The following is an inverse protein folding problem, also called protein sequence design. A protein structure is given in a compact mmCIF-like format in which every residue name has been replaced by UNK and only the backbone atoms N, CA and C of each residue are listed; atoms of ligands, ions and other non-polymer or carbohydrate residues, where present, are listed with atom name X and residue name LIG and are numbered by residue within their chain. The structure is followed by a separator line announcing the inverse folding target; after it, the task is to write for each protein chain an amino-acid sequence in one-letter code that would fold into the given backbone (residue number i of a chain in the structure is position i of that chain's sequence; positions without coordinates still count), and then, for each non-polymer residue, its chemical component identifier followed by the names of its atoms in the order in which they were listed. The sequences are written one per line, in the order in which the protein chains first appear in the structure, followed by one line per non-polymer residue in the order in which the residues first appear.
data_IF_215711609891
#
_entry.id   IF_215711609891
#
_cell.length_a   1.000
_cell.length_b   1.000
_cell.length_c   1.000
_cell.angle_alpha   90.00
_cell.angle_beta   90.00
_cell.angle_gamma   90.00
#
_symmetry.space_group_name_H-M   'P 1'
#
loop_
_entity.id
_entity.type
_entity.pdbx_description
1 polymer ?
#
# COMPACT_ATOMS: atom_id res chain seq x y z
N UNK A 1 9.48 1.62 47.20
CA UNK A 1 9.72 2.53 46.08
C UNK A 1 10.19 1.80 44.79
N UNK A 2 10.30 0.91 44.97
CA UNK A 2 10.64 0.28 43.33
C UNK A 2 9.75 0.17 42.63
N UNK A 3 8.74 -0.77 43.50
CA UNK A 3 7.76 -0.62 42.69
C UNK A 3 7.20 0.74 41.99
N UNK A 4 6.94 1.76 42.05
CA UNK A 4 6.58 3.21 41.27
C UNK A 4 7.30 3.40 40.69
N UNK A 5 8.79 3.21 40.62
CA UNK A 5 9.70 3.53 39.43
C UNK A 5 9.51 2.73 38.51
N UNK A 6 9.74 1.80 38.68
CA UNK A 6 9.87 0.60 37.76
C UNK A 6 8.13 1.00 36.95
N UNK A 7 7.02 1.41 37.29
CA UNK A 7 5.96 1.85 36.65
C UNK A 7 5.83 2.98 35.94
N UNK A 8 6.61 3.72 36.41
CA UNK A 8 7.28 5.33 35.88
C UNK A 8 7.80 4.60 34.44
N UNK A 9 8.82 3.63 34.52
CA UNK A 9 9.84 3.36 33.44
C UNK A 9 8.93 2.96 32.39
N UNK A 10 8.22 2.27 32.64
CA UNK A 10 7.19 1.77 31.93
C UNK A 10 6.28 2.35 30.77
N UNK A 11 5.75 2.92 31.96
CA UNK A 11 4.45 4.26 31.14
C UNK A 11 5.25 5.28 30.20
N UNK A 12 6.48 5.85 30.47
CA UNK A 12 7.23 6.35 29.55
C UNK A 12 8.19 5.37 28.65
N UNK A 13 8.11 3.93 28.17
CA UNK A 13 8.14 4.05 27.51
C UNK A 13 6.97 3.27 26.48
N UNK A 14 6.23 3.07 26.86
CA UNK A 14 5.06 2.99 25.95
C UNK A 14 4.43 3.84 24.99
N UNK A 15 4.69 5.10 26.11
CA UNK A 15 4.33 6.86 25.70
C UNK A 15 5.35 6.91 24.22
N UNK A 16 6.96 6.71 24.53
CA UNK A 16 7.75 6.69 23.41
C UNK A 16 7.27 6.31 22.49
N UNK A 17 7.13 4.75 22.24
CA UNK A 17 6.49 3.80 21.21
C UNK A 17 5.37 4.04 20.73
N UNK A 18 4.34 4.50 21.68
CA UNK A 18 2.64 4.91 20.98
C UNK A 18 3.01 6.27 19.81
N UNK A 19 4.13 6.96 20.51
CA UNK A 19 4.19 8.57 19.85
C UNK A 19 5.11 8.05 18.52
N UNK A 20 6.09 7.82 18.69
CA UNK A 20 6.71 6.39 17.45
C UNK A 20 6.10 6.28 16.51
N UNK A 21 4.95 5.11 16.94
CA UNK A 21 4.21 4.65 15.58
C UNK A 21 3.36 5.53 15.47
N UNK A 22 2.57 6.21 15.95
CA UNK A 22 1.78 7.25 15.69
C UNK A 22 2.26 8.06 14.33
N UNK A 23 3.33 8.79 14.68
CA UNK A 23 4.01 9.58 13.70
C UNK A 23 4.62 8.35 12.39
N UNK A 24 5.11 7.58 12.74
CA UNK A 24 5.63 6.86 11.57
C UNK A 24 4.32 6.45 10.50
N UNK A 25 3.11 6.16 10.86
CA UNK A 25 1.76 5.91 10.56
C UNK A 25 1.52 7.16 9.88
N UNK A 26 1.37 8.26 10.41
CA UNK A 26 1.09 9.73 9.79
C UNK A 26 2.20 9.74 8.49
N UNK A 27 3.47 9.58 8.80
CA UNK A 27 4.49 10.04 7.62
C UNK A 27 4.38 8.71 6.47
N UNK A 28 3.70 7.79 6.95
CA UNK A 28 3.46 6.81 5.57
C UNK A 28 1.94 6.88 4.95
N UNK A 29 1.56 7.32 5.59
CA UNK A 29 -0.13 8.26 4.98
C UNK A 29 0.05 8.95 3.91
N UNK A 30 1.20 10.30 4.18
CA UNK A 30 1.60 11.48 3.07
C UNK A 30 2.30 10.88 2.34
N UNK A 31 3.45 9.85 2.30
CA UNK A 31 3.84 9.59 1.06
C UNK A 31 2.84 8.14 0.56
N UNK A 32 1.89 8.10 0.90
CA UNK A 32 1.21 7.03 -0.15
C UNK A 32 0.02 7.90 -0.88
N UNK A 33 -0.23 9.12 -0.52
CA UNK A 33 -1.04 10.08 -0.66
C UNK A 33 -0.47 10.83 -2.17
N UNK A 34 0.88 10.96 -1.67
CA UNK A 34 1.69 11.66 -2.73
C UNK A 34 2.10 10.65 -3.74
N UNK A 35 2.24 9.45 -3.45
CA UNK A 35 2.34 8.60 -5.07
C UNK A 35 1.05 8.32 -5.68
N UNK A 36 -0.19 8.42 -4.81
CA UNK A 36 -1.47 8.48 -5.49
C UNK A 36 -1.89 9.77 -6.26
N UNK A 37 -1.27 11.06 -6.31
CA UNK A 37 -1.45 11.85 -6.77
C UNK A 37 -0.71 12.52 -7.70
N UNK A 38 0.72 11.81 -8.19
CA UNK A 38 1.30 11.77 -8.88
C UNK A 38 1.85 10.77 -10.18
N UNK A 39 1.49 9.39 -9.61
CA UNK A 39 1.91 8.54 -10.16
C UNK A 39 1.37 8.11 -11.54
N UNK A 40 -0.26 8.17 -11.81
CA UNK A 40 -1.14 7.68 -12.48
C UNK A 40 -1.39 8.20 -13.54
N UNK A 41 -1.04 9.81 -13.56
CA UNK A 41 -1.63 10.93 -13.91
C UNK A 41 -0.41 10.79 -15.67
N UNK A 42 1.20 10.07 -15.14
CA UNK A 42 2.25 10.35 -16.35
C UNK A 42 2.20 8.83 -16.35
N UNK A 43 1.69 8.01 -17.43
CA UNK A 43 1.76 6.72 -18.00
C UNK A 43 2.22 6.57 -19.69
N UNK A 44 2.44 5.90 -19.75
CA UNK A 44 3.50 5.75 -21.43
C UNK A 44 2.70 4.23 -21.69
N UNK A 45 2.15 4.38 -22.73
CA UNK A 45 1.67 3.46 -24.03
C UNK A 45 2.98 2.50 -25.07
N UNK A 46 2.57 1.16 -24.55
CA UNK A 46 3.22 0.83 -25.45
C UNK A 46 2.77 -0.40 -26.27
N UNK A 47 3.07 -1.16 -26.85
CA UNK A 47 2.34 -2.52 -27.70
C UNK A 47 3.42 -3.18 -27.90
N UNK A 48 2.78 -4.55 -27.41
CA UNK A 48 3.77 -5.93 -27.81
C UNK A 48 3.06 -7.41 -28.16
N UNK A 49 3.93 -8.19 -28.39
CA UNK A 49 3.20 -9.42 -29.09
C UNK A 49 3.58 -10.38 -27.92
N UNK A 50 2.47 -10.91 -27.76
CA UNK A 50 2.27 -12.11 -26.37
C UNK A 50 2.63 -13.31 -26.91
N UNK A 51 4.14 -14.04 -26.38
CA UNK A 51 4.37 -15.12 -26.30
C UNK A 51 3.32 -16.08 -25.24
N UNK A 52 3.09 -15.52 -24.22
CA UNK A 52 2.63 -16.54 -23.08
C UNK A 52 2.04 -15.74 -22.04
N UNK A 53 0.84 -16.28 -21.71
CA UNK A 53 -0.13 -15.92 -20.63
C UNK A 53 0.13 -16.65 -19.30
N UNK A 54 0.73 -16.58 -18.49
CA UNK A 54 0.51 -17.43 -16.96
C UNK A 54 -0.27 -16.98 -15.93
N UNK A 55 -1.19 -17.66 -15.54
CA UNK A 55 -2.16 -17.09 -14.45
C UNK A 55 -1.79 -18.26 -13.17
N UNK A 56 -1.41 -17.82 -12.25
CA UNK A 56 -0.84 -18.39 -10.85
C UNK A 56 -2.12 -17.87 -9.74
N UNK A 57 -3.08 -19.00 -9.54
CA UNK A 57 -3.87 -18.77 -8.54
C UNK A 57 -3.49 -19.84 -7.39
N UNK A 58 -3.08 -18.73 -6.47
CA UNK A 58 -2.21 -18.93 -5.20
C UNK A 58 -3.93 -19.61 -3.85
N UNK A 59 -4.84 -18.97 -4.24
CA UNK A 59 -6.26 -18.73 -3.43
C UNK A 59 -6.53 -17.66 -2.89
N UNK A 60 -5.11 -17.08 -2.39
CA UNK A 60 -4.75 -15.91 -1.48
C UNK A 60 -5.13 -14.76 -2.21
N UNK A 61 -4.18 -15.44 -3.56
CA UNK A 61 -3.90 -13.92 -4.42
C UNK A 61 -3.64 -15.12 -6.08
N UNK A 62 -3.93 -13.89 -6.74
CA UNK A 62 -3.28 -14.40 -8.25
C UNK A 62 -2.71 -13.66 -8.93
N UNK A 63 -1.80 -14.25 -9.36
CA UNK A 63 -0.81 -13.79 -10.11
C UNK A 63 -0.77 -13.86 -11.30
N UNK A 64 -0.45 -12.31 -12.11
CA UNK A 64 -0.94 -12.86 -13.85
C UNK A 64 0.47 -12.20 -14.24
N UNK A 65 1.22 -12.76 -15.30
CA UNK A 65 2.71 -12.81 -15.95
C UNK A 65 2.25 -12.80 -17.21
N UNK A 66 2.51 -11.75 -18.12
CA UNK A 66 2.40 -12.13 -19.83
C UNK A 66 3.51 -11.60 -20.24
N UNK A 67 4.11 -12.64 -20.73
CA UNK A 67 5.74 -12.75 -21.82
C UNK A 67 5.11 -12.22 -22.90
N UNK A 68 6.05 -11.71 -23.62
CA UNK A 68 6.09 -10.79 -24.58
C UNK A 68 7.14 -10.97 -25.67
N UNK A 69 7.44 -10.75 -26.74
CA UNK A 69 8.55 -11.10 -28.03
C UNK A 69 9.70 -9.58 -27.41
N UNK A 70 8.74 -8.58 -27.11
CA UNK A 70 9.29 -7.23 -27.53
C UNK A 70 10.06 -6.94 -26.30
N UNK A 71 9.53 -7.68 -24.72
CA UNK A 71 10.20 -7.03 -23.81
C UNK A 71 9.87 -7.79 -22.81
N UNK A 72 10.51 -7.66 -21.32
CA UNK A 72 10.32 -8.55 -20.39
C UNK A 72 9.06 -9.20 -19.31
N UNK A 73 8.92 -9.57 -18.72
CA UNK A 73 7.35 -9.83 -18.10
C UNK A 73 6.69 -8.74 -17.41
N UNK A 74 5.63 -8.47 -18.23
CA UNK A 74 4.61 -7.69 -17.78
C UNK A 74 3.68 -8.26 -16.58
N UNK A 75 3.98 -7.68 -15.66
CA UNK A 75 2.85 -7.80 -14.42
C UNK A 75 1.76 -7.03 -14.15
N UNK A 76 0.78 -7.77 -13.29
CA UNK A 76 -0.44 -6.77 -13.47
C UNK A 76 -0.30 -7.50 -11.60
N UNK A 77 -0.63 -6.04 -10.82
CA UNK A 77 -0.27 -6.37 -8.86
C UNK A 77 -1.57 -7.23 -8.49
N UNK A 78 -0.83 -8.07 -7.64
CA UNK A 78 -1.94 -9.22 -7.47
C UNK A 78 -3.13 -8.67 -6.51
N UNK A 79 -2.84 -7.69 -6.17
CA UNK A 79 -4.13 -6.84 -5.50
C UNK A 79 -5.15 -6.56 -6.20
N UNK A 80 -4.78 -6.18 -7.28
CA UNK A 80 -5.49 -5.57 -8.35
C UNK A 80 -6.14 -6.75 -9.21
N UNK A 81 -5.65 -8.40 -9.27
CA UNK A 81 -6.76 -8.94 -10.06
C UNK A 81 -7.68 -9.59 -9.55
N UNK A 82 -7.88 -9.17 -8.35
CA UNK A 82 -9.17 -9.97 -8.08
C UNK A 82 -10.44 -8.71 -8.61
N UNK A 83 -9.90 -7.45 -9.04
CA UNK A 83 -10.80 -6.07 -9.66
C UNK A 83 -10.98 -6.53 -11.10
N UNK A 84 -9.98 -7.27 -12.06
CA UNK A 84 -10.03 -7.64 -13.32
C UNK A 84 -10.77 -8.82 -13.68
N UNK A 85 -11.34 -8.78 -15.07
CA UNK A 85 -12.24 -10.34 -15.65
C UNK A 85 -11.10 -10.98 -15.73
N UNK A 86 -10.16 -11.98 -15.01
CA UNK A 86 -9.55 -13.17 -15.78
C UNK A 86 -9.75 -14.11 -16.38
N UNK A 87 -11.55 -14.29 -17.03
CA UNK A 87 -11.64 -14.71 -18.40
C UNK A 87 -11.33 -14.41 -19.44
N UNK A 88 -11.26 -13.02 -19.32
CA UNK A 88 -10.71 -12.02 -20.86
C UNK A 88 -9.41 -12.42 -21.17
N UNK A 89 -8.49 -12.27 -19.84
CA UNK A 89 -6.88 -12.35 -19.89
C UNK A 89 -7.02 -13.76 -20.60
N UNK A 90 -7.78 -15.49 -19.99
CA UNK A 90 -7.68 -16.52 -20.68
C UNK A 90 -7.83 -16.38 -22.11
N UNK A 91 -8.76 -15.21 -22.93
CA UNK A 91 -8.44 -15.43 -24.22
C UNK A 91 -7.33 -14.66 -24.96
N UNK A 92 -6.58 -14.50 -24.23
CA UNK A 92 -5.30 -13.88 -24.82
C UNK A 92 -3.89 -14.85 -25.58
N UNK A 93 -4.26 -15.03 -26.67
CA UNK A 93 -3.52 -16.12 -26.73
C UNK A 93 -1.78 -15.71 -27.68
N UNK A 94 -0.93 -16.89 -27.98
CA UNK A 94 0.32 -16.68 -28.28
C UNK A 94 0.07 -15.78 -29.76
N UNK A 95 0.79 -14.87 -30.21
CA UNK A 95 1.05 -14.15 -31.14
C UNK A 95 -0.18 -13.08 -31.17
N UNK A 96 -1.27 -12.83 -30.15
CA UNK A 96 -1.89 -11.93 -29.96
C UNK A 96 -1.51 -10.04 -29.69
N UNK A 97 -1.60 -9.06 -30.66
CA UNK A 97 -1.16 -7.97 -30.02
C UNK A 97 -1.82 -7.71 -28.78
N UNK A 98 -1.11 -7.10 -27.69
CA UNK A 98 -1.06 -6.32 -26.68
C UNK A 98 -0.82 -4.75 -26.43
N UNK A 99 -1.71 -3.68 -26.44
CA UNK A 99 -1.71 -2.88 -25.53
C UNK A 99 -1.55 -2.32 -24.45
N UNK A 100 -0.41 -1.68 -23.90
CA UNK A 100 -0.19 -1.65 -22.12
C UNK A 100 0.02 -0.18 -21.84
N UNK A 101 -0.21 0.36 -20.92
CA UNK A 101 0.95 1.53 -19.98
C UNK A 101 1.42 1.04 -18.69
N UNK A 102 2.56 1.65 -18.86
CA UNK A 102 3.34 1.70 -17.60
C UNK A 102 3.92 2.94 -17.35
N UNK A 103 4.40 3.52 -15.89
CA UNK A 103 4.22 4.41 -15.21
C UNK A 103 5.39 5.45 -15.76
N UNK A 104 5.41 6.54 -15.98
CA UNK A 104 6.96 7.31 -16.99
C UNK A 104 8.05 6.73 -16.38
N UNK A 105 8.31 6.66 -14.65
CA UNK A 105 9.49 6.20 -14.20
C UNK A 105 10.29 4.83 -14.62
N UNK A 106 9.34 3.87 -15.05
CA UNK A 106 10.06 2.81 -15.78
C UNK A 106 10.01 2.68 -17.41
N UNK A 107 9.71 4.27 -17.85
CA UNK A 107 10.07 4.17 -19.57
C UNK A 107 11.13 3.85 -20.30
N UNK A 108 12.69 4.15 -19.26
CA UNK A 108 13.81 4.01 -19.96
C UNK A 108 13.87 2.46 -19.53
N UNK A 109 13.41 1.95 -18.56
CA UNK A 109 13.77 0.88 -18.36
C UNK A 109 13.04 -0.28 -18.66
N UNK A 110 12.15 0.10 -19.85
CA UNK A 110 11.32 -1.38 -20.28
C UNK A 110 11.91 -2.52 -20.83
N UNK A 111 13.07 -1.91 -21.70
CA UNK A 111 13.91 -2.54 -22.28
C UNK A 111 15.05 -3.56 -21.03
N UNK A 112 15.16 -3.29 -20.53
CA UNK A 112 15.99 -3.42 -19.29
C UNK A 112 15.38 -4.46 -17.72
N UNK A 113 14.43 -4.01 -17.94
CA UNK A 113 13.67 -4.39 -16.33
C UNK A 113 13.51 -6.28 -16.38
N UNK A 114 13.64 -6.81 -15.67
CA UNK A 114 13.21 -8.19 -15.32
C UNK A 114 11.44 -8.58 -15.58
N UNK A 115 10.71 -7.63 -14.63
CA UNK A 115 9.66 -7.61 -14.75
C UNK A 115 8.91 -6.21 -14.91
N UNK A 116 8.39 -5.50 -15.78
CA UNK A 116 7.54 -4.25 -16.02
C UNK A 116 5.82 -3.89 -15.46
N UNK A 117 5.53 -3.35 -14.20
CA UNK A 117 4.09 -3.41 -14.27
C UNK A 117 3.61 -2.81 -14.99
N UNK A 118 2.18 -3.01 -15.27
CA UNK A 118 1.08 -2.65 -16.24
C UNK A 118 -0.05 -2.20 -15.45
N UNK A 119 -0.49 -0.71 -15.85
CA UNK A 119 -1.74 -0.14 -15.27
C UNK A 119 -2.51 -0.19 -16.39
N UNK A 120 -2.20 -0.70 -17.75
CA UNK A 120 -3.48 -0.67 -18.18
C UNK A 120 -3.43 -2.01 -19.38
N UNK A 121 -4.47 -2.68 -19.75
CA UNK A 121 -4.29 -3.90 -20.85
C UNK A 121 -5.44 -4.24 -21.77
N UNK A 122 -5.38 -3.84 -23.23
CA UNK A 122 -6.19 -4.38 -24.19
C UNK A 122 -5.43 -5.15 -25.16
N UNK A 123 -6.43 -5.27 -26.01
CA UNK A 123 -6.12 -5.84 -27.17
C UNK A 123 -6.79 -5.51 -28.17
N UNK A 124 -6.58 -6.01 -29.65
CA UNK A 124 -7.63 -5.47 -30.75
C UNK A 124 -9.27 -5.22 -30.74
N UNK A 125 -9.17 -6.98 -29.58
CA UNK A 125 -10.98 -6.52 -29.99
C UNK A 125 -11.05 -6.17 -28.34
N UNK A 126 -10.63 -6.40 -27.45
CA UNK A 126 -11.29 -6.36 -25.89
C UNK A 126 -10.32 -5.57 -24.97
N UNK A 127 -11.27 -4.41 -24.42
CA UNK A 127 -10.40 -3.83 -23.66
C UNK A 127 -10.24 -4.56 -21.95
N UNK A 128 -9.18 -5.18 -21.32
CA UNK A 128 -9.15 -5.94 -19.95
C UNK A 128 -9.21 -5.06 -19.32
N UNK A 129 -8.44 -3.54 -18.92
CA UNK A 129 -8.48 -2.97 -17.85
C UNK A 129 -7.80 -1.50 -18.36
N UNK A 130 -8.23 -0.72 -17.50
CA UNK A 130 -8.06 0.65 -17.91
C UNK A 130 -7.26 1.45 -17.36
N UNK A 131 -6.60 2.91 -17.28
CA UNK A 131 -5.63 2.78 -16.01
C UNK A 131 -6.59 3.97 -15.02
N UNK A 132 -7.83 4.36 -15.67
CA UNK A 132 -8.83 4.31 -14.56
C UNK A 132 -9.64 3.50 -13.85
N UNK A 133 -9.75 2.40 -14.27
CA UNK A 133 -9.90 0.94 -13.01
C UNK A 133 -8.59 0.85 -11.97
N UNK A 134 -7.41 1.03 -12.44
CA UNK A 134 -6.55 0.96 -11.60
C UNK A 134 -6.41 2.22 -10.38
N UNK A 135 -6.53 3.47 -10.84
CA UNK A 135 -7.36 4.71 -10.14
C UNK A 135 -8.25 4.35 -9.32
N UNK A 136 -9.65 3.80 -10.04
CA UNK A 136 -10.78 3.65 -8.72
C UNK A 136 -10.30 2.23 -7.74
N UNK A 137 -9.54 1.65 -7.59
CA UNK A 137 -9.02 0.40 -7.08
C UNK A 137 -8.11 0.73 -6.04
N UNK A 138 -7.20 1.63 -6.32
CA UNK A 138 -6.29 2.85 -5.45
C UNK A 138 -7.30 3.29 -4.74
N UNK A 139 -7.97 4.35 -5.16
CA UNK A 139 -9.08 5.29 -4.63
C UNK A 139 -9.36 4.69 -3.34
N UNK A 140 -10.28 3.31 -3.76
CA UNK A 140 -11.26 2.51 -2.83
C UNK A 140 -9.94 1.79 -1.48
N UNK A 141 -8.41 1.28 -2.12
CA UNK A 141 -7.94 0.87 -1.29
C UNK A 141 -7.19 2.03 -0.47
N UNK A 142 -6.72 3.53 -0.76
CA UNK A 142 -6.66 4.23 -0.01
C UNK A 142 -7.91 4.91 0.90
N UNK A 143 -8.89 4.59 0.55
CA UNK A 143 -9.93 5.42 1.60
C UNK A 143 -10.04 4.12 2.66
N UNK A 144 -9.82 2.58 2.14
CA UNK A 144 -9.82 1.70 3.81
C UNK A 144 -8.43 2.17 4.27
N UNK A 145 -7.53 2.18 4.00
CA UNK A 145 -5.91 2.89 4.97
C UNK A 145 -6.24 3.92 5.23
N UNK A 146 -6.90 4.68 4.90
CA UNK A 146 -7.17 6.38 5.98
C UNK A 146 -8.17 6.06 6.92
N UNK A 147 -9.23 4.94 6.81
CA UNK A 147 -10.20 4.45 7.73
C UNK A 147 -9.12 3.87 8.74
N UNK A 148 -8.23 2.50 8.85
CA UNK A 148 -7.80 2.05 9.36
C UNK A 148 -6.55 3.11 10.28
N UNK A 149 -5.68 3.85 9.47
CA UNK A 149 -4.87 5.09 9.95
C UNK A 149 -5.95 5.79 11.02
N UNK A 150 -6.96 6.80 10.76
CA UNK A 150 -7.85 7.17 11.85
C UNK A 150 -7.96 6.72 13.09
N UNK A 151 -8.42 4.87 12.88
CA UNK A 151 -8.95 4.15 14.04
C UNK A 151 -7.10 3.68 14.97
N UNK A 152 -6.38 3.92 14.04
CA UNK A 152 -5.33 3.19 14.72
C UNK A 152 -4.67 4.70 15.22
N UNK A 153 -4.85 5.94 15.00
CA UNK A 153 -4.75 6.85 15.52
C UNK A 153 -5.45 7.04 16.57
N UNK A 154 -6.54 7.00 17.03
CA UNK A 154 -7.56 7.06 17.90
C UNK A 154 -7.47 5.86 19.16
N UNK A 155 -6.63 5.23 19.01
CA UNK A 155 -6.03 4.01 19.79
C UNK A 155 -4.63 4.80 20.46
N UNK A 156 -3.99 5.01 19.84
CA UNK A 156 -2.66 5.38 19.81
C UNK A 156 -2.96 7.05 21.17
N UNK A 157 -3.40 7.89 20.59
CA UNK A 157 -3.92 8.91 21.71
C UNK A 157 -4.55 8.31 22.57
N UNK A 158 -5.02 7.50 22.59
CA UNK A 158 -6.01 7.02 24.09
C UNK A 158 -4.79 6.53 24.66
N UNK A 159 -4.13 5.79 24.30
CA UNK A 159 -3.15 5.26 25.22
C UNK A 159 -2.00 6.16 25.54
N UNK A 160 -1.59 7.41 25.24
CA UNK A 160 -0.58 8.64 25.01
C UNK A 160 -1.51 8.99 26.01
N UNK A 161 -2.66 9.42 26.38
CA UNK A 161 -3.55 10.32 27.27
C UNK A 161 -3.64 9.41 28.64
N UNK A 162 -4.04 8.55 28.46
CA UNK A 162 -4.10 7.04 29.54
C UNK A 162 -2.58 7.15 30.35
N UNK A 163 -1.05 6.88 29.56
CA UNK A 163 -0.39 7.05 29.96
C UNK A 163 0.16 8.34 30.77
N UNK A 164 -0.21 9.55 29.82
CA UNK A 164 0.42 10.67 30.84
C UNK A 164 -0.78 10.95 32.42
N UNK A 165 -2.06 11.13 32.10
CA UNK A 165 -2.60 11.10 33.46
C UNK A 165 -2.02 9.80 34.72
N UNK A 166 -1.73 8.91 34.85
CA UNK A 166 -0.87 7.43 34.98
C UNK A 166 0.55 8.04 35.72
N UNK A 167 1.51 8.78 34.40
CA UNK A 167 2.48 9.97 35.16
C UNK A 167 2.42 10.77 36.01
N UNK A 168 1.30 11.52 35.51
CA UNK A 168 0.80 12.80 36.44
C UNK A 168 0.13 12.69 38.04
N UNK A 169 -0.65 11.57 37.88
CA UNK A 169 -0.84 11.32 39.67
C UNK A 169 0.13 10.25 40.36
N UNK A 170 1.43 9.76 39.49
CA UNK A 170 2.01 9.11 40.33
C UNK A 170 3.09 10.24 40.57
N UNK A 171 3.23 11.62 40.28
CA UNK A 171 4.09 12.82 40.80
C UNK A 171 3.08 13.29 41.99
N UNK A 172 1.78 14.07 41.68
CA UNK A 172 1.24 14.26 42.63
C UNK A 172 1.32 13.84 44.23
N UNK A 173 1.54 12.59 44.43
CA UNK A 173 1.65 12.06 45.59
C UNK A 173 2.71 12.00 46.84
N UNK A 174 3.52 13.05 46.59
CA UNK A 174 4.78 13.27 46.84
C UNK A 174 4.66 14.54 48.07
N UNK A 175 3.83 15.20 47.77
CA UNK A 175 3.27 16.73 48.36
C UNK A 175 2.29 16.62 49.35
N UNK A 176 1.59 15.52 50.15
CA UNK A 176 0.43 15.83 51.29
C UNK A 176 0.89 15.64 52.77
N UNK A 177 2.13 15.06 53.04
CA UNK A 177 2.61 14.90 54.13
C UNK A 177 3.80 15.45 54.72
N UNK A 178 3.67 16.83 54.62
CA UNK A 178 4.54 17.68 55.66
C UNK A 178 3.74 18.82 55.73
N UNK A 179 2.63 18.63 56.87
CA UNK A 179 2.16 19.17 57.79
C UNK A 179 1.03 18.25 59.13
N UNK A 180 1.79 17.39 60.18
CA UNK A 180 1.35 18.14 61.34
C UNK A 180 2.82 18.33 62.51
#
# INVERSE_FOLDING_TARGET
MEKRQKKKIIYSIILGISAFLLLSTIVATFIVGAIKEHGFQYVTEFSGTVDVVMINDGGKSTRVSIFTEEYAVLSIDSSFTSYIDLEKLKEIKRGDKIYFCTLDIFKEDIYTAVVIPIYSLSTDYANIFSVDDYVRFFDRTFLYLIIAVIVESLVFISVIIFCIIRLRQSRGGVGKNVRN
#
